data_IF_428716761587
#
_entry.id   IF_428716761587
#
_cell.length_a   1.000
_cell.length_b   1.000
_cell.length_c   1.000
_cell.angle_alpha   90.00
_cell.angle_beta   90.00
_cell.angle_gamma   90.00
#
_symmetry.space_group_name_H-M   'P 1'
#
loop_
_entity.id
_entity.type
_entity.pdbx_description
1 polymer ?
#
# COMPACT_ATOMS: atom_id res chain seq x y z
N UNK A 1 10.08 -18.28 -21.15
CA UNK A 1 11.20 -19.31 -21.14
C UNK A 1 11.66 -19.76 -19.61
N UNK A 2 12.32 -20.87 -18.97
CA UNK A 2 12.06 -21.50 -18.38
C UNK A 2 12.91 -20.98 -17.03
N UNK A 3 13.25 -19.65 -17.12
CA UNK A 3 14.30 -19.08 -16.08
C UNK A 3 12.98 -18.31 -15.49
N UNK A 4 11.88 -18.28 -16.15
CA UNK A 4 10.16 -17.65 -15.05
C UNK A 4 9.46 -18.92 -14.10
N UNK A 5 10.02 -19.64 -14.57
CA UNK A 5 9.13 -20.92 -14.09
C UNK A 5 10.28 -21.40 -12.81
N UNK A 6 9.26 -21.58 -11.49
CA UNK A 6 9.66 -21.76 -10.33
C UNK A 6 8.32 -22.09 -9.84
N UNK A 7 8.08 -23.61 -9.71
CA UNK A 7 7.23 -23.89 -9.01
C UNK A 7 7.12 -24.03 -7.13
N UNK A 8 5.89 -23.29 -6.82
CA UNK A 8 5.73 -23.23 -5.42
C UNK A 8 4.44 -24.03 -4.81
N UNK A 9 4.68 -24.67 -3.66
CA UNK A 9 3.75 -25.19 -2.45
C UNK A 9 4.07 -24.02 -1.58
N UNK A 10 2.06 -23.79 -1.35
CA UNK A 10 2.34 -22.75 -0.22
C UNK A 10 2.09 -23.32 1.16
N UNK A 11 2.15 -23.10 2.20
CA UNK A 11 1.66 -24.08 3.52
C UNK A 11 1.05 -22.91 4.35
N UNK A 12 0.12 -22.75 4.66
CA UNK A 12 -1.09 -21.87 5.23
C UNK A 12 -0.17 -21.98 6.49
N UNK A 13 0.16 -20.74 6.65
CA UNK A 13 0.81 -19.99 8.10
C UNK A 13 -0.68 -19.59 9.28
N UNK A 14 -1.85 -19.53 8.97
CA UNK A 14 -2.66 -19.14 10.02
C UNK A 14 -3.49 -20.03 10.74
N UNK A 15 -3.47 -19.92 11.97
CA UNK A 15 -4.17 -20.70 12.94
C UNK A 15 -5.46 -20.86 12.55
N UNK A 16 -6.21 -22.07 12.50
CA UNK A 16 -7.09 -22.46 12.11
C UNK A 16 -7.79 -22.03 10.49
N UNK A 17 -6.71 -21.84 9.66
CA UNK A 17 -7.61 -22.10 8.39
C UNK A 17 -7.52 -23.51 7.95
N UNK A 18 -9.14 -23.47 7.39
CA UNK A 18 -9.54 -24.52 6.31
C UNK A 18 -8.73 -24.62 5.22
N UNK A 19 -8.03 -25.80 5.47
CA UNK A 19 -6.96 -26.57 4.32
C UNK A 19 -7.97 -27.16 3.64
N UNK A 20 -9.14 -27.48 3.63
CA UNK A 20 -9.87 -28.33 3.00
C UNK A 20 -10.59 -27.50 1.71
N UNK A 21 -10.11 -26.27 1.37
CA UNK A 21 -10.16 -25.13 0.35
C UNK A 21 -9.04 -24.98 -1.02
N UNK A 22 -9.03 -25.28 -1.67
CA UNK A 22 -8.48 -25.11 -2.67
C UNK A 22 -8.35 -23.30 -2.80
N UNK A 23 -7.25 -22.91 -2.65
CA UNK A 23 -7.10 -21.23 -3.64
C UNK A 23 -7.83 -21.19 -4.95
N UNK A 24 -8.32 -19.80 -5.50
CA UNK A 24 -9.33 -19.32 -5.84
C UNK A 24 -7.87 -19.82 -7.47
N UNK A 25 -8.70 -20.13 -8.58
CA UNK A 25 -7.54 -20.09 -9.50
C UNK A 25 -8.78 -20.50 -10.97
N UNK A 26 -7.99 -20.38 -11.71
CA UNK A 26 -8.44 -20.81 -13.20
C UNK A 26 -8.80 -22.17 -13.32
N UNK A 27 -9.68 -22.51 -14.09
CA UNK A 27 -9.86 -23.94 -14.57
C UNK A 27 -9.06 -24.67 -15.35
N UNK A 28 -9.04 -23.61 -16.54
CA UNK A 28 -8.35 -23.53 -17.54
C UNK A 28 -6.83 -22.66 -17.28
N UNK A 29 -5.73 -23.41 -17.51
CA UNK A 29 -4.96 -21.63 -17.29
C UNK A 29 -4.22 -21.37 -18.99
N UNK A 30 -4.79 -22.09 -19.77
CA UNK A 30 -4.69 -21.55 -21.31
C UNK A 30 -5.50 -20.20 -21.58
N UNK A 31 -6.55 -20.50 -20.88
CA UNK A 31 -7.57 -19.67 -21.14
C UNK A 31 -7.20 -17.94 -20.42
N UNK A 32 -6.41 -17.30 -21.31
CA UNK A 32 -5.95 -15.63 -20.61
C UNK A 32 -7.24 -14.82 -20.58
N UNK A 33 -8.54 -15.33 -20.87
CA UNK A 33 -9.16 -14.29 -20.79
C UNK A 33 -11.14 -15.19 -21.00
N UNK A 34 -11.82 -14.68 -20.40
CA UNK A 34 -12.82 -14.75 -20.61
C UNK A 34 -14.19 -14.11 -21.29
N UNK A 35 -15.16 -14.54 -21.75
CA UNK A 35 -16.52 -13.86 -21.98
C UNK A 35 -17.08 -13.53 -20.66
N UNK A 36 -17.96 -12.32 -20.45
CA UNK A 36 -18.76 -11.78 -19.51
C UNK A 36 -18.71 -10.16 -19.50
N UNK A 37 -19.00 -9.55 -18.47
CA UNK A 37 -19.25 -8.38 -17.86
C UNK A 37 -17.65 -7.20 -17.68
N UNK A 38 -17.93 -6.25 -18.30
CA UNK A 38 -15.98 -5.39 -17.81
C UNK A 38 -15.58 -5.89 -16.37
N UNK A 39 -16.48 -6.32 -15.54
CA UNK A 39 -15.98 -6.96 -13.90
C UNK A 39 -16.03 -8.32 -13.89
N UNK A 40 -16.60 -8.99 -14.59
CA UNK A 40 -16.03 -10.65 -14.69
C UNK A 40 -14.70 -10.75 -15.14
N UNK A 41 -14.73 -9.69 -16.44
CA UNK A 41 -13.41 -9.68 -17.19
C UNK A 41 -12.07 -9.33 -16.18
N UNK A 42 -12.32 -7.79 -15.16
CA UNK A 42 -11.19 -7.64 -14.55
C UNK A 42 -10.92 -8.14 -13.01
N UNK A 43 -11.99 -9.38 -12.97
CA UNK A 43 -11.55 -10.03 -12.03
C UNK A 43 -11.20 -11.35 -12.62
N UNK A 44 -11.45 -12.13 -13.51
CA UNK A 44 -10.91 -13.19 -14.04
C UNK A 44 -9.22 -12.71 -14.31
N UNK A 45 -8.90 -12.11 -14.86
CA UNK A 45 -7.46 -11.15 -15.43
C UNK A 45 -6.76 -11.22 -14.11
N UNK A 46 -7.10 -10.74 -13.11
CA UNK A 46 -6.14 -10.21 -11.71
C UNK A 46 -6.31 -12.01 -11.22
N UNK A 47 -7.30 -12.65 -10.99
CA UNK A 47 -7.15 -14.53 -11.12
C UNK A 47 -5.66 -14.86 -11.68
N UNK A 48 -6.22 -15.05 -12.78
CA UNK A 48 -5.19 -15.52 -13.55
C UNK A 48 -3.74 -15.05 -13.73
N UNK A 49 -3.61 -14.06 -13.41
CA UNK A 49 -2.45 -12.91 -13.68
C UNK A 49 -1.97 -13.40 -11.75
N UNK A 50 -2.32 -13.49 -10.63
CA UNK A 50 -2.13 -13.98 -9.37
C UNK A 50 -1.54 -15.46 -9.30
N UNK A 51 -2.00 -16.04 -9.78
CA UNK A 51 -2.08 -17.53 -10.34
C UNK A 51 -0.90 -17.86 -11.06
N UNK A 52 -0.53 -17.39 -12.32
CA UNK A 52 0.39 -17.21 -13.15
C UNK A 52 1.52 -16.77 -12.41
N UNK A 53 1.37 -15.83 -11.29
CA UNK A 53 2.78 -15.08 -10.86
C UNK A 53 3.02 -15.80 -9.94
N UNK A 54 2.33 -16.39 -8.72
CA UNK A 54 2.35 -17.47 -7.73
C UNK A 54 3.58 -18.52 -8.23
N UNK A 55 3.34 -18.99 -9.30
CA UNK A 55 4.53 -20.05 -10.06
C UNK A 55 5.35 -19.35 -10.36
N UNK A 56 5.70 -17.96 -10.60
CA UNK A 56 6.59 -17.54 -11.42
C UNK A 56 7.89 -17.37 -10.62
N UNK A 57 9.41 -16.99 -10.69
CA UNK A 57 10.97 -16.91 -10.33
C UNK A 57 10.75 -15.99 -9.83
N UNK A 58 11.19 -15.24 -8.53
CA UNK A 58 11.00 -14.10 -7.66
C UNK A 58 11.98 -12.91 -8.87
N UNK A 59 11.32 -11.64 -8.52
CA UNK A 59 12.63 -10.54 -9.14
C UNK A 59 13.26 -10.43 -8.22
N UNK A 60 14.48 -9.82 -9.24
CA UNK A 60 15.55 -9.82 -8.82
C UNK A 60 15.70 -8.30 -9.03
N UNK A 61 16.16 -7.52 -7.08
CA UNK A 61 16.16 -6.30 -7.47
C UNK A 61 17.53 -5.67 -7.02
N UNK A 62 18.39 -4.78 -7.72
CA UNK A 62 19.50 -4.16 -7.02
C UNK A 62 18.79 -2.47 -6.19
N UNK A 63 19.16 -2.62 -5.10
CA UNK A 63 19.24 -1.41 -4.40
C UNK A 63 20.25 -0.85 -3.88
N UNK A 64 20.47 0.40 -4.48
CA UNK A 64 21.45 1.34 -4.27
C UNK A 64 21.46 2.42 -3.11
N UNK A 65 22.24 2.64 -2.31
CA UNK A 65 21.81 3.60 -1.34
C UNK A 65 23.19 4.81 -1.37
N UNK A 66 23.71 5.88 -1.74
CA UNK A 66 24.25 6.90 -1.86
C UNK A 66 24.59 7.73 -0.55
N UNK A 67 25.56 7.98 0.29
CA UNK A 67 25.17 8.50 1.19
C UNK A 67 26.26 9.39 0.79
N UNK A 68 25.81 10.59 0.84
CA UNK A 68 26.87 12.01 -0.09
C UNK A 68 26.75 13.29 1.18
N UNK A 69 28.14 13.00 1.46
CA UNK A 69 28.50 14.16 2.80
C UNK A 69 29.10 15.74 2.38
N UNK A 70 28.91 16.20 2.88
CA UNK A 70 29.00 18.00 2.60
C UNK A 70 30.21 18.22 3.12
N UNK A 71 30.93 18.61 2.88
CA UNK A 71 32.27 19.26 3.33
C UNK A 71 32.06 21.20 4.35
N UNK A 72 32.24 20.66 5.85
CA UNK A 72 32.05 21.38 6.79
C UNK A 72 31.08 20.95 6.83
N UNK A 73 29.92 20.13 6.76
CA UNK A 73 29.57 19.87 8.05
C UNK A 73 29.24 18.54 8.29
N UNK A 74 28.40 18.29 9.30
CA UNK A 74 28.41 16.17 9.54
C UNK A 74 27.17 15.77 9.17
N UNK A 75 26.30 16.36 7.96
CA UNK A 75 24.87 16.57 7.45
C UNK A 75 25.84 15.59 6.23
N UNK A 76 24.22 14.64 5.73
CA UNK A 76 24.53 14.14 4.79
C UNK A 76 23.20 13.90 3.88
N UNK A 77 23.33 13.74 2.64
CA UNK A 77 21.98 13.47 1.54
C UNK A 77 22.16 11.60 1.50
N UNK A 78 20.76 11.51 1.42
CA UNK A 78 20.82 9.98 1.05
C UNK A 78 20.37 9.94 -0.33
N UNK A 79 20.62 9.44 -1.15
CA UNK A 79 19.71 9.33 -2.53
C UNK A 79 20.10 7.17 -2.36
N UNK A 80 18.55 7.45 -2.67
CA UNK A 80 18.18 5.53 -3.25
C UNK A 80 18.04 5.29 -4.49
N UNK A 81 18.17 3.97 -5.17
CA UNK A 81 17.83 3.80 -5.98
C UNK A 81 17.88 2.64 -6.44
N UNK A 82 16.66 2.05 -7.28
CA UNK A 82 16.80 0.51 -7.49
C UNK A 82 16.77 0.31 -8.84
N UNK A 83 17.25 -0.79 -9.15
CA UNK A 83 17.38 -1.26 -11.08
C UNK A 83 16.62 -2.62 -10.65
N UNK A 84 15.85 -3.31 -11.66
CA UNK A 84 15.07 -4.52 -12.17
C UNK A 84 16.51 -5.28 -12.43
N UNK A 85 17.17 -6.26 -11.69
CA UNK A 85 17.93 -6.93 -13.00
C UNK A 85 17.13 -8.30 -13.63
N UNK A 86 16.21 -8.77 -13.14
CA UNK A 86 15.37 -9.82 -13.42
C UNK A 86 13.68 -9.29 -13.21
N UNK A 87 12.86 -9.26 -13.99
CA UNK A 87 11.67 -8.82 -13.70
C UNK A 87 10.69 -10.21 -12.93
N UNK A 88 10.87 -11.04 -12.92
CA UNK A 88 10.76 -12.91 -12.37
C UNK A 88 9.00 -12.31 -12.53
N UNK A 89 8.33 -12.72 -11.48
CA UNK A 89 6.98 -12.43 -11.90
C UNK A 89 6.22 -10.78 -11.49
N UNK A 90 7.20 -9.61 -11.49
CA UNK A 90 6.65 -8.59 -11.73
C UNK A 90 6.31 -8.24 -13.18
N UNK A 91 7.13 -8.97 -13.93
CA UNK A 91 6.47 -9.19 -15.26
C UNK A 91 4.93 -9.48 -16.19
N UNK A 92 4.08 -9.82 -14.95
CA UNK A 92 2.98 -10.67 -14.72
C UNK A 92 1.83 -10.16 -13.88
N UNK A 93 2.32 -9.74 -12.77
CA UNK A 93 1.20 -8.56 -12.06
C UNK A 93 2.69 -8.22 -11.05
N UNK A 94 1.77 -6.92 -10.69
CA UNK A 94 2.15 -5.64 -10.18
C UNK A 94 1.06 -5.69 -8.87
N UNK A 95 1.22 -5.40 -8.00
CA UNK A 95 0.37 -5.11 -7.07
C UNK A 95 -0.55 -3.39 -7.07
N UNK A 96 -1.34 -3.41 -7.24
CA UNK A 96 -1.64 -1.64 -6.83
C UNK A 96 -1.76 -1.87 -5.49
N UNK A 97 -1.77 -0.47 -4.87
CA UNK A 97 -2.22 -0.60 -3.22
C UNK A 97 -3.05 0.34 -3.55
N UNK A 98 -3.96 0.36 -2.76
CA UNK A 98 -5.48 1.09 -2.94
C UNK A 98 -4.78 2.03 -1.86
N UNK A 99 -4.10 2.50 -0.83
CA UNK A 99 -3.65 3.74 -0.13
C UNK A 99 -2.76 4.93 -0.92
N UNK A 100 -3.73 5.82 -1.12
CA UNK A 100 -2.88 6.92 -1.66
C UNK A 100 -1.81 7.58 -1.13
N UNK A 101 -1.43 7.27 -0.26
CA UNK A 101 -0.11 7.85 1.35
C UNK A 101 1.32 6.82 0.63
N UNK A 102 1.55 6.11 -0.39
CA UNK A 102 2.16 4.93 -0.98
C UNK A 102 2.54 5.84 -2.28
N UNK A 103 3.33 6.96 -1.83
CA UNK A 103 3.99 7.49 -2.81
C UNK A 103 4.84 6.42 -3.84
N UNK A 104 4.06 6.26 -5.48
CA UNK A 104 4.72 5.39 -6.16
C UNK A 104 6.19 5.37 -6.11
N UNK A 105 6.89 4.37 -5.26
CA UNK A 105 8.42 4.48 -5.55
C UNK A 105 8.64 5.05 -6.98
N UNK A 106 8.98 6.05 -7.59
CA UNK A 106 8.96 6.07 -8.79
C UNK A 106 10.73 5.66 -8.59
N UNK A 107 11.14 4.53 -8.94
CA UNK A 107 12.30 3.78 -9.16
C UNK A 107 13.29 4.88 -9.79
N UNK A 108 14.04 5.79 -8.80
CA UNK A 108 14.34 6.77 -9.46
C UNK A 108 15.80 5.65 -9.93
N UNK A 109 16.32 5.68 -11.30
CA UNK A 109 17.75 5.43 -11.76
C UNK A 109 18.81 5.89 -11.23
N UNK A 110 19.27 5.15 -10.32
CA UNK A 110 20.69 6.53 -9.33
C UNK A 110 21.58 6.25 -10.95
N UNK A 111 22.40 7.47 -11.17
CA UNK A 111 23.70 7.06 -12.27
C UNK A 111 24.58 6.49 -11.79
N UNK A 112 25.71 5.65 -12.56
CA UNK A 112 26.74 5.12 -11.93
C UNK A 112 27.72 5.99 -10.34
N UNK A 113 27.56 5.31 -9.55
CA UNK A 113 27.96 6.29 -8.41
C UNK A 113 29.82 5.70 -8.31
N UNK A 114 30.49 5.94 -7.93
CA UNK A 114 31.47 5.75 -7.31
C UNK A 114 32.01 6.05 -5.57
N UNK A 115 32.40 5.43 -5.18
CA UNK A 115 32.96 5.61 -3.70
C UNK A 115 33.97 6.68 -3.73
N UNK A 116 33.83 7.88 -2.97
CA UNK A 116 34.71 9.07 -2.99
C UNK A 116 34.67 9.81 -4.51
N UNK A 117 33.89 10.03 -5.59
CA UNK A 117 33.42 10.37 -6.30
C UNK A 117 32.55 11.66 -5.73
N UNK A 118 33.34 12.53 -6.19
CA UNK A 118 33.08 14.46 -6.13
C UNK A 118 31.57 14.39 -6.85
N UNK A 119 30.88 15.20 -6.13
CA UNK A 119 29.21 15.45 -7.24
C UNK A 119 29.86 17.32 -7.08
N UNK A 120 29.18 17.15 -8.69
CA UNK A 120 28.83 18.85 -8.40
C UNK A 120 27.39 19.24 -8.05
N UNK A 121 26.64 19.79 -7.05
CA UNK A 121 25.50 20.42 -6.74
C UNK A 121 24.15 21.06 -7.80
N UNK A 122 23.69 20.95 -7.92
CA UNK A 122 22.66 21.51 -8.52
C UNK A 122 21.57 22.69 -7.61
N UNK A 123 20.51 23.34 -7.48
CA UNK A 123 19.97 23.80 -6.59
C UNK A 123 19.79 22.52 -5.96
N UNK A 124 19.68 23.01 -4.31
CA UNK A 124 19.20 22.21 -2.89
C UNK A 124 18.06 22.75 -2.69
N UNK A 125 16.98 22.17 -2.86
CA UNK A 125 15.96 22.40 -2.33
C UNK A 125 15.17 21.78 -1.54
N UNK A 126 14.66 22.62 0.20
CA UNK A 126 14.21 22.10 1.74
C UNK A 126 12.76 22.44 1.21
N UNK A 127 11.66 21.44 1.08
CA UNK A 127 10.19 21.46 1.20
C UNK A 127 10.24 20.68 2.43
N UNK A 128 8.73 21.92 3.16
CA UNK A 128 8.14 21.77 4.37
C UNK A 128 7.43 20.60 3.82
N UNK A 129 7.09 19.82 5.03
CA UNK A 129 6.37 18.50 5.35
C UNK A 129 5.60 18.25 6.44
N UNK A 130 4.21 17.86 6.16
CA UNK A 130 3.80 17.50 7.37
C UNK A 130 3.74 16.11 7.75
N UNK A 131 3.36 15.50 8.84
CA UNK A 131 2.93 14.47 9.27
C UNK A 131 1.61 14.42 8.96
N UNK A 132 1.72 13.10 8.55
CA UNK A 132 -0.21 12.25 8.19
C UNK A 132 -0.89 11.97 9.12
N UNK A 133 -1.97 11.50 9.32
CA UNK A 133 -2.75 11.15 10.28
C UNK A 133 -2.93 9.82 9.31
N UNK A 134 -2.90 8.31 10.23
CA UNK A 134 -3.40 7.26 9.53
C UNK A 134 -4.57 7.50 8.13
N UNK A 135 -4.66 7.36 7.27
CA UNK A 135 -5.48 7.32 6.45
C UNK A 135 -7.00 5.92 6.91
N UNK A 136 -8.03 6.62 6.49
CA UNK A 136 -9.32 5.92 7.07
C UNK A 136 -9.15 4.56 6.24
N UNK A 137 -9.86 3.58 6.64
CA UNK A 137 -9.98 2.23 5.99
C UNK A 137 -11.03 2.68 4.68
N UNK A 138 -10.44 1.76 3.71
CA UNK A 138 -11.41 1.25 2.45
C UNK A 138 -11.40 -0.26 2.73
N UNK A 139 -12.87 -0.93 2.07
CA UNK A 139 -13.24 -2.22 2.37
C UNK A 139 -12.39 -3.28 2.11
N UNK A 140 -11.01 -3.26 1.30
CA UNK A 140 -9.82 -3.78 1.00
C UNK A 140 -8.62 -3.71 2.16
N UNK A 141 -8.77 -2.17 2.33
CA UNK A 141 -7.52 -2.13 3.90
C UNK A 141 -7.90 -2.56 4.98
N UNK A 142 -9.09 -2.55 5.19
CA UNK A 142 -10.07 -3.20 6.35
C UNK A 142 -10.08 -4.43 6.61
N UNK A 143 -10.47 -5.70 5.07
CA UNK A 143 -10.10 -7.01 5.31
C UNK A 143 -8.39 -6.93 5.84
N UNK A 144 -7.47 -6.69 4.75
CA UNK A 144 -6.21 -6.60 5.19
C UNK A 144 -6.22 -6.63 7.22
N UNK A 145 -6.28 -5.62 7.01
CA UNK A 145 -6.17 -5.28 8.89
C UNK A 145 -6.81 -6.11 9.58
N UNK A 146 -7.72 -6.66 9.53
CA UNK A 146 -8.88 -8.13 10.05
C UNK A 146 -7.81 -9.33 9.98
N UNK A 147 -7.39 -9.37 8.95
CA UNK A 147 -6.36 -10.68 8.70
C UNK A 147 -5.18 -10.70 9.45
N UNK A 148 -4.29 -9.25 9.68
CA UNK A 148 -3.46 -8.96 10.45
C UNK A 148 -3.60 -8.99 11.64
N UNK A 149 -4.77 -8.95 12.27
CA UNK A 149 -5.00 -9.09 13.97
C UNK A 149 -5.99 -10.52 13.94
N UNK A 150 -6.16 -11.55 12.82
CA UNK A 150 -6.12 -12.51 12.98
C UNK A 150 -7.82 -12.98 13.61
N UNK A 151 -8.82 -11.66 13.10
CA UNK A 151 -10.26 -11.60 13.40
C UNK A 151 -11.20 -12.16 11.93
N UNK A 152 -11.98 -12.70 12.37
CA UNK A 152 -12.80 -13.38 11.10
C UNK A 152 -11.97 -14.29 10.53
N UNK A 153 -12.32 -14.74 9.29
CA UNK A 153 -12.07 -15.29 8.61
C UNK A 153 -12.16 -14.72 7.29
N UNK A 154 -11.65 -14.94 5.84
CA UNK A 154 -11.56 -15.49 4.52
C UNK A 154 -13.27 -15.32 4.36
N UNK A 155 -14.32 -16.24 4.92
CA UNK A 155 -15.57 -16.01 4.21
C UNK A 155 -16.65 -15.41 4.96
N UNK A 156 -15.86 -15.08 6.33
CA UNK A 156 -16.53 -14.15 7.09
C UNK A 156 -16.38 -12.01 6.59
N UNK A 157 -15.22 -11.60 5.96
CA UNK A 157 -15.04 -10.53 5.92
C UNK A 157 -15.66 -9.61 5.52
N UNK A 158 -16.34 -10.10 3.93
CA UNK A 158 -17.26 -9.02 3.18
C UNK A 158 -18.52 -9.07 3.64
N UNK A 159 -18.98 -10.18 4.58
CA UNK A 159 -20.44 -10.21 5.52
C UNK A 159 -20.10 -9.14 6.58
N UNK A 160 -19.25 -9.14 7.21
CA UNK A 160 -19.15 -8.50 8.59
C UNK A 160 -18.84 -6.77 7.66
N UNK A 161 -18.47 -6.60 6.68
CA UNK A 161 -17.84 -5.35 6.03
C UNK A 161 -19.62 -4.90 5.56
N UNK A 162 -20.17 -5.47 4.90
CA UNK A 162 -21.43 -5.31 4.38
C UNK A 162 -22.44 -4.85 5.41
N UNK A 163 -22.25 -5.69 6.82
CA UNK A 163 -23.16 -5.70 8.33
C UNK A 163 -23.39 -4.37 8.67
N UNK A 164 -21.79 -4.08 8.66
CA UNK A 164 -21.55 -2.42 9.44
C UNK A 164 -22.42 -1.66 8.90
N UNK A 165 -21.75 -1.40 7.64
CA UNK A 165 -22.50 -0.53 6.77
C UNK A 165 -24.08 -0.40 6.71
N UNK A 166 -24.62 -1.66 6.19
CA UNK A 166 -26.38 -1.83 6.48
C UNK A 166 -26.85 -1.51 7.97
N UNK A 167 -26.27 -1.95 9.01
CA UNK A 167 -26.43 -1.28 10.42
C UNK A 167 -26.03 0.49 10.49
N UNK A 168 -25.77 0.92 9.90
CA UNK A 168 -25.41 2.65 9.42
C UNK A 168 -24.20 2.28 10.66
N UNK A 169 -23.52 1.60 11.06
CA UNK A 169 -22.44 2.17 11.56
C UNK A 169 -20.95 2.68 10.95
N UNK A 170 -20.99 2.36 10.10
CA UNK A 170 -20.51 3.30 8.73
C UNK A 170 -20.80 3.31 7.51
N UNK A 171 -20.19 4.46 6.94
CA UNK A 171 -20.53 4.62 5.05
C UNK A 171 -19.36 4.76 4.55
N UNK A 172 -19.69 4.45 3.05
CA UNK A 172 -18.65 4.36 2.18
C UNK A 172 -19.43 5.68 1.58
N UNK A 173 -17.78 6.82 1.63
CA UNK A 173 -18.18 8.30 1.50
C UNK A 173 -16.61 8.72 0.96
N UNK A 174 -16.69 10.06 0.38
CA UNK A 174 -15.32 10.83 -0.01
C UNK A 174 -15.25 12.05 0.78
N UNK A 175 -13.69 12.44 1.34
CA UNK A 175 -13.84 13.57 1.72
C UNK A 175 -13.03 14.61 1.20
N UNK A 176 -13.40 15.77 0.86
CA UNK A 176 -12.38 17.13 -0.05
C UNK A 176 -11.37 17.39 1.20
N UNK A 177 -10.37 17.59 0.11
CA UNK A 177 -9.06 18.32 1.01
C UNK A 177 -9.40 19.15 0.91
N UNK A 178 -8.37 20.10 2.08
CA UNK A 178 -8.11 21.53 2.41
C UNK A 178 -7.08 22.11 1.96
N UNK A 179 -7.17 23.36 1.11
CA UNK A 179 -6.12 24.19 0.91
C UNK A 179 -4.92 24.15 2.27
N UNK A 180 -3.91 24.04 2.03
CA UNK A 180 -2.90 24.17 3.43
C UNK A 180 -1.07 24.79 2.48
N UNK A 181 -1.03 25.94 2.97
CA UNK A 181 0.71 26.46 2.67
C UNK A 181 1.58 25.59 3.14
N UNK A 182 2.68 25.49 2.32
CA UNK A 182 3.90 24.86 2.71
C UNK A 182 4.80 26.44 2.34
N UNK A 183 6.10 25.96 2.98
CA UNK A 183 7.35 26.54 2.40
C UNK A 183 7.84 25.58 1.50
N UNK A 184 8.72 26.26 0.41
CA UNK A 184 9.93 26.16 -0.46
C UNK A 184 10.91 26.96 -0.41
N UNK A 185 12.07 26.03 0.20
CA UNK A 185 13.48 26.72 0.30
C UNK A 185 14.55 26.62 -1.04
N UNK A 186 14.58 27.04 -1.64
CA UNK A 186 15.82 26.51 -3.13
C UNK A 186 17.11 27.66 -2.81
N UNK A 187 17.90 26.53 -2.40
CA UNK A 187 19.36 27.22 -2.46
C UNK A 187 19.89 27.32 -4.14
N UNK A 188 20.41 28.37 -4.70
CA UNK A 188 21.17 28.34 -6.05
C UNK A 188 21.99 29.65 -5.90
N UNK A 189 23.17 29.49 -6.74
CA UNK A 189 24.23 30.41 -6.53
C UNK A 189 24.21 30.88 -5.19
N UNK A 190 24.77 30.62 -4.35
CA UNK A 190 24.40 31.44 -2.58
C UNK A 190 23.44 32.15 -2.47
N UNK A 191 22.64 32.21 -3.06
CA UNK A 191 20.99 32.94 -2.80
C UNK A 191 20.23 31.78 -2.25
N UNK A 192 19.29 31.76 -1.06
CA UNK A 192 18.38 31.24 -0.77
C UNK A 192 17.18 32.34 -1.34
N UNK A 193 16.09 31.24 -2.16
CA UNK A 193 15.07 31.93 -2.18
C UNK A 193 13.61 31.19 -1.60
N UNK A 194 13.11 31.90 -0.71
CA UNK A 194 11.79 31.43 -0.37
C UNK A 194 10.58 31.51 -1.11
N UNK A 195 9.64 30.26 -0.83
CA UNK A 195 8.28 30.70 -1.93
C UNK A 195 7.27 29.78 -1.14
N UNK A 196 6.12 30.42 -0.87
CA UNK A 196 5.22 29.89 -0.60
C UNK A 196 4.06 29.01 -1.43
N UNK A 197 3.99 27.99 -1.18
CA UNK A 197 3.23 27.02 -2.24
C UNK A 197 1.85 26.47 -1.50
N UNK A 198 1.09 26.25 -2.33
CA UNK A 198 -0.56 25.59 -1.89
C UNK A 198 -0.67 23.99 -2.31
N UNK A 199 -1.20 23.36 -1.51
CA UNK A 199 -1.64 22.09 -1.18
C UNK A 199 -2.53 21.71 -0.96
N UNK A 200 -3.83 20.73 -1.78
CA UNK A 200 -4.69 20.27 -1.33
C UNK A 200 -4.34 18.88 -0.33
N UNK A 201 -4.83 18.64 0.92
CA UNK A 201 -4.86 17.56 2.01
C UNK A 201 -5.56 17.42 2.47
N UNK A 202 -5.71 16.38 2.95
CA UNK A 202 -6.30 15.04 3.54
C UNK A 202 -8.19 14.80 3.25
N UNK A 203 -7.44 14.96 1.72
CA UNK A 203 -8.69 14.36 0.71
C UNK A 203 -8.64 12.55 0.76
N UNK A 204 -10.05 12.44 0.93
CA UNK A 204 -10.34 10.60 1.43
C UNK A 204 -11.30 10.26 0.02
N UNK A 205 -10.84 9.16 -0.78
CA UNK A 205 -11.93 8.65 -1.88
C UNK A 205 -11.84 7.31 -1.36
N UNK A 206 -13.67 6.82 -1.68
CA UNK A 206 -13.90 5.48 -1.05
C UNK A 206 -13.71 4.84 0.35
N UNK A 207 -13.24 5.64 1.28
CA UNK A 207 -13.19 5.30 2.58
C UNK A 207 -14.42 5.05 3.36
N UNK A 208 -13.95 4.67 4.73
CA UNK A 208 -15.16 4.18 5.78
C UNK A 208 -15.04 5.06 6.84
N UNK A 209 -16.45 5.70 6.70
CA UNK A 209 -16.54 6.66 7.58
C UNK A 209 -17.71 6.50 8.50
N UNK A 210 -17.40 6.35 10.29
CA UNK A 210 -18.01 6.48 11.21
C UNK A 210 -19.60 7.20 11.21
N UNK A 211 -20.43 6.52 11.52
CA UNK A 211 -21.71 7.34 11.45
C UNK A 211 -21.71 7.89 13.34
N UNK A 212 -22.69 8.86 13.20
CA UNK A 212 -22.77 9.08 14.94
C UNK A 212 -23.29 7.71 15.45
N UNK A 213 -24.43 7.19 14.77
CA UNK A 213 -24.71 5.84 15.41
C UNK A 213 -23.21 4.59 15.72
N UNK A 214 -22.76 4.70 14.76
CA UNK A 214 -21.49 4.05 14.94
C UNK A 214 -20.59 4.42 16.04
N UNK A 215 -20.35 5.90 16.11
CA UNK A 215 -19.64 6.53 17.33
C UNK A 215 -20.33 6.31 18.52
N UNK A 216 -21.96 6.18 18.98
CA UNK A 216 -22.63 6.10 19.96
C UNK A 216 -22.45 4.70 20.34
N UNK A 217 -22.53 3.58 19.71
CA UNK A 217 -22.62 2.12 20.07
C UNK A 217 -21.08 2.13 20.41
N UNK A 218 -19.89 2.70 19.47
CA UNK A 218 -18.78 2.37 20.19
C UNK A 218 -18.08 2.76 21.33
N UNK A 219 -18.44 3.97 21.59
CA UNK A 219 -18.49 4.96 22.83
C UNK A 219 -19.45 4.14 23.75
N UNK A 220 -20.77 3.74 23.77
CA UNK A 220 -21.36 2.53 25.19
C UNK A 220 -20.71 1.12 24.99
N UNK A 221 -20.39 0.33 24.18
CA UNK A 221 -19.21 -0.60 23.85
C UNK A 221 -17.69 -0.41 24.77
N UNK A 222 -17.36 0.61 24.79
CA UNK A 222 -15.76 0.64 25.45
C UNK A 222 -16.25 0.86 26.70
N UNK A 223 -17.19 1.55 27.04
CA UNK A 223 -17.45 2.15 27.88
C UNK A 223 -18.26 0.72 29.53
N UNK A 224 -19.04 0.39 28.69
CA UNK A 224 -19.54 -0.98 29.63
C UNK A 224 -18.99 -2.35 29.02
N UNK A 225 -18.64 -2.91 28.06
CA UNK A 225 -18.26 -4.11 27.50
C UNK A 225 -16.52 -3.97 26.84
N UNK A 226 -15.55 -3.76 27.77
CA UNK A 226 -14.49 -3.37 27.15
C UNK A 226 -13.98 -4.72 26.76
N UNK A 227 -14.35 -5.54 27.19
CA UNK A 227 -13.77 -7.06 27.14
C UNK A 227 -13.77 -7.53 25.70
N UNK A 228 -15.28 -7.42 25.08
CA UNK A 228 -15.96 -7.61 23.64
C UNK A 228 -14.92 -6.84 22.57
N UNK A 229 -14.64 -5.92 23.24
CA UNK A 229 -13.58 -5.12 22.18
C UNK A 229 -12.20 -5.38 21.79
N UNK A 230 -12.06 -6.24 23.59
CA UNK A 230 -10.55 -6.67 23.06
C UNK A 230 -10.31 -8.01 21.52
N UNK A 231 -9.63 -7.26 20.93
CA UNK A 231 -9.13 -7.76 19.54
C UNK A 231 -8.44 -9.44 20.23
N UNK A 232 -7.81 -10.00 20.79
CA UNK A 232 -7.84 -11.40 21.32
C UNK A 232 -9.25 -12.05 21.77
N UNK A 233 -10.06 -11.32 22.09
CA UNK A 233 -11.61 -11.57 22.58
C UNK A 233 -11.95 -12.13 21.04
N UNK A 234 -11.79 -12.17 19.81
CA UNK A 234 -12.56 -11.73 19.02
C UNK A 234 -11.25 -13.01 17.79
N UNK A 235 -10.01 -13.17 18.08
CA UNK A 235 -9.27 -13.26 17.45
C UNK A 235 -9.27 -14.83 17.93
N UNK A 236 -9.44 -15.38 19.48
CA UNK A 236 -9.27 -16.50 19.70
C UNK A 236 -10.24 -17.57 19.29
#
# INVERSE_FOLDING_TARGET
GDRYVHPRHFETKTKGAQEAHEAIRPTYMENQSVEGTAQEKKLYDLIWKRTIASQMADAELEKTTATITISGSSDVFTAIGEVIKFDGFLRVYRESYDDDNEQEDESHLLPPLKKGQKLEHGPIIATERFTQRPPRYTEASLVRKLEELGIGRPSTYAPTISTIQQREYVEKGNKDGEERQFNVMTLKDRQIKDENHTEITGAEKAKLFPTDTGTVVNDFLTEYFPDILDFNFTAS
#
